data_IF_793084390564
#
_entry.id   IF_793084390564
#
_cell.length_a   1.000
_cell.length_b   1.000
_cell.length_c   1.000
_cell.angle_alpha   90.00
_cell.angle_beta   90.00
_cell.angle_gamma   90.00
#
_symmetry.space_group_name_H-M   'P 1'
#
loop_
_entity.id
_entity.type
_entity.pdbx_description
1 polymer ?
#
# COMPACT_ATOMS: atom_id res chain seq x y z
N UNK A 1 6.37 -28.54 -37.29
CA UNK A 1 7.46 -29.05 -37.70
C UNK A 1 8.63 -29.46 -36.96
N UNK A 2 8.90 -30.72 -37.05
CA UNK A 2 10.25 -31.49 -35.91
C UNK A 2 11.54 -30.72 -35.94
N UNK A 3 11.77 -30.05 -35.61
CA UNK A 3 13.28 -29.10 -35.42
C UNK A 3 14.31 -30.35 -36.27
N UNK A 4 15.24 -30.09 -36.70
CA UNK A 4 16.62 -30.33 -37.37
C UNK A 4 17.24 -31.45 -36.11
N UNK A 5 18.34 -32.30 -36.05
CA UNK A 5 19.31 -32.41 -34.88
C UNK A 5 20.13 -31.97 -34.37
N UNK A 6 20.61 -31.41 -34.88
CA UNK A 6 21.40 -29.81 -34.80
C UNK A 6 20.99 -28.82 -34.27
N UNK A 7 19.28 -28.39 -33.87
CA UNK A 7 18.54 -27.35 -33.62
C UNK A 7 17.83 -27.77 -31.96
N UNK A 8 17.76 -26.70 -31.02
CA UNK A 8 17.57 -27.09 -29.75
C UNK A 8 15.99 -27.50 -30.13
N UNK A 9 15.16 -27.15 -30.95
CA UNK A 9 13.60 -27.60 -30.77
C UNK A 9 12.51 -27.05 -29.41
N UNK A 10 12.96 -26.61 -28.33
CA UNK A 10 12.42 -26.39 -27.07
C UNK A 10 11.12 -25.39 -28.16
N UNK A 11 10.04 -25.67 -27.39
CA UNK A 11 8.74 -25.16 -27.87
C UNK A 11 8.20 -24.58 -26.52
N UNK A 12 7.83 -22.94 -26.56
CA UNK A 12 6.94 -22.75 -25.72
C UNK A 12 5.72 -22.10 -25.73
N UNK A 13 4.83 -22.32 -25.14
CA UNK A 13 3.19 -21.98 -25.16
C UNK A 13 3.12 -20.54 -24.95
N UNK A 14 3.58 -19.88 -24.50
CA UNK A 14 3.60 -18.45 -23.27
C UNK A 14 3.89 -17.01 -24.19
N UNK A 15 3.17 -16.74 -25.21
CA UNK A 15 3.26 -15.39 -25.56
C UNK A 15 2.22 -14.95 -25.37
N UNK A 16 2.18 -13.92 -24.60
CA UNK A 16 1.03 -13.08 -23.94
C UNK A 16 1.14 -11.82 -25.05
N UNK A 17 1.43 -11.99 -26.00
CA UNK A 17 1.30 -11.32 -27.16
C UNK A 17 0.77 -11.76 -28.66
N UNK A 18 -0.77 -11.60 -28.72
CA UNK A 18 -2.01 -11.69 -29.96
C UNK A 18 -1.38 -13.14 -30.71
N UNK A 19 -2.33 -14.19 -30.07
CA UNK A 19 -2.43 -15.48 -30.83
C UNK A 19 -0.94 -15.69 -31.92
N UNK A 20 0.13 -15.33 -31.46
CA UNK A 20 1.22 -16.09 -32.09
C UNK A 20 1.27 -17.56 -31.05
N UNK A 21 1.30 -18.22 -32.02
CA UNK A 21 1.19 -19.75 -31.66
C UNK A 21 2.24 -20.18 -31.22
N UNK A 22 3.01 -21.30 -30.40
CA UNK A 22 4.07 -21.29 -30.27
C UNK A 22 5.39 -22.09 -30.44
N UNK A 23 6.38 -20.69 -29.96
CA UNK A 23 7.54 -20.60 -30.93
C UNK A 23 8.56 -21.78 -30.58
N UNK A 24 9.51 -22.15 -31.39
CA UNK A 24 9.95 -22.95 -31.31
C UNK A 24 11.83 -22.35 -31.21
N UNK A 25 12.37 -22.85 -30.87
CA UNK A 25 13.70 -22.25 -30.38
C UNK A 25 14.32 -22.99 -31.46
N UNK A 26 15.07 -22.36 -32.38
CA UNK A 26 16.14 -23.01 -33.37
C UNK A 26 17.79 -22.36 -33.36
N UNK A 27 17.79 -22.49 -32.22
CA UNK A 27 19.05 -21.86 -31.39
C UNK A 27 20.34 -23.32 -31.87
N UNK A 28 21.61 -23.24 -32.02
CA UNK A 28 22.40 -24.72 -32.17
C UNK A 28 21.98 -25.49 -30.87
N UNK A 29 22.56 -26.97 -31.30
CA UNK A 29 22.57 -27.56 -30.10
C UNK A 29 23.63 -27.22 -29.36
N UNK A 30 23.55 -27.40 -27.77
CA UNK A 30 24.99 -27.39 -26.86
C UNK A 30 26.34 -28.40 -26.44
N UNK A 31 27.05 -28.32 -26.91
CA UNK A 31 28.41 -29.62 -26.88
C UNK A 31 27.35 -30.82 -27.43
N UNK A 32 27.28 -31.96 -26.74
CA UNK A 32 26.52 -33.24 -27.67
C UNK A 32 25.32 -33.68 -26.96
N UNK A 33 24.68 -32.11 -26.73
CA UNK A 33 23.24 -31.93 -26.23
C UNK A 33 22.14 -32.20 -27.62
N UNK A 34 20.74 -32.30 -27.01
CA UNK A 34 19.51 -32.04 -27.85
C UNK A 34 18.78 -30.95 -27.55
N UNK A 35 19.36 -30.01 -26.79
CA UNK A 35 18.81 -28.35 -26.49
C UNK A 35 19.94 -27.57 -26.54
N UNK A 36 19.63 -26.77 -26.77
CA UNK A 36 20.70 -24.91 -26.88
C UNK A 36 21.37 -24.42 -25.52
N UNK A 37 22.22 -23.93 -25.18
CA UNK A 37 22.53 -23.56 -24.60
C UNK A 37 21.62 -22.78 -23.37
N UNK A 38 20.27 -22.27 -23.30
CA UNK A 38 19.78 -21.31 -22.54
C UNK A 38 18.22 -23.05 -22.26
N UNK A 39 18.21 -23.70 -23.18
CA UNK A 39 16.97 -25.14 -23.01
C UNK A 39 17.50 -26.56 -22.79
N UNK A 40 18.85 -26.57 -22.27
CA UNK A 40 19.58 -27.87 -22.07
C UNK A 40 18.79 -28.06 -20.01
N UNK A 41 18.89 -29.29 -20.12
CA UNK A 41 18.93 -29.88 -18.97
C UNK A 41 19.99 -30.06 -17.81
N UNK A 42 20.95 -30.01 -18.85
CA UNK A 42 22.44 -30.15 -17.87
C UNK A 42 22.74 -28.57 -16.99
N UNK A 43 23.32 -28.71 -16.42
CA UNK A 43 24.13 -27.64 -15.29
C UNK A 43 24.59 -27.13 -16.08
N UNK A 44 24.88 -25.54 -16.89
CA UNK A 44 25.93 -24.80 -17.73
C UNK A 44 26.79 -23.98 -16.79
N UNK A 45 27.58 -24.09 -17.01
CA UNK A 45 29.00 -23.36 -16.05
C UNK A 45 28.85 -21.54 -16.74
N UNK A 46 29.44 -20.95 -15.62
CA UNK A 46 28.70 -19.32 -16.14
C UNK A 46 29.62 -18.85 -17.31
N UNK A 47 31.15 -19.42 -16.83
CA UNK A 47 32.02 -18.84 -18.54
C UNK A 47 31.01 -19.04 -19.97
N UNK A 48 30.03 -20.34 -20.04
CA UNK A 48 29.50 -20.91 -21.12
C UNK A 48 28.45 -19.59 -21.33
N UNK A 49 27.95 -19.48 -20.37
CA UNK A 49 26.80 -18.19 -20.09
C UNK A 49 27.38 -16.88 -21.28
N UNK A 50 28.77 -16.35 -20.18
CA UNK A 50 29.94 -15.28 -20.88
C UNK A 50 30.49 -15.16 -22.27
N UNK A 51 30.24 -16.31 -22.63
CA UNK A 51 30.88 -16.73 -24.70
C UNK A 51 29.59 -16.24 -25.17
N UNK A 52 28.54 -16.93 -24.94
CA UNK A 52 27.12 -16.68 -25.01
C UNK A 52 26.51 -15.48 -25.16
N UNK A 53 26.31 -14.33 -25.04
CA UNK A 53 25.94 -13.12 -24.02
C UNK A 53 24.47 -12.72 -25.37
N UNK A 54 23.94 -12.67 -24.95
CA UNK A 54 22.06 -12.76 -25.69
C UNK A 54 22.08 -10.85 -25.92
N UNK A 55 22.25 -10.77 -26.68
CA UNK A 55 21.20 -9.57 -27.94
C UNK A 55 20.27 -8.65 -26.31
N UNK A 56 20.28 -7.50 -26.05
CA UNK A 56 18.80 -6.97 -25.28
C UNK A 56 17.79 -7.37 -25.97
N UNK A 57 16.72 -7.74 -25.58
CA UNK A 57 15.21 -7.86 -25.96
C UNK A 57 15.57 -9.31 -26.30
N UNK A 58 16.84 -9.98 -26.42
CA UNK A 58 16.81 -11.55 -26.88
C UNK A 58 15.30 -12.24 -26.01
N UNK A 59 14.72 -13.10 -26.77
CA UNK A 59 14.15 -14.23 -25.98
C UNK A 59 14.68 -15.46 -26.51
N UNK A 60 14.70 -15.70 -24.68
CA UNK A 60 15.11 -17.21 -23.95
C UNK A 60 14.14 -17.32 -23.38
N UNK A 61 12.57 -17.48 -23.38
CA UNK A 61 11.41 -18.03 -22.95
C UNK A 61 11.66 -19.66 -22.68
N UNK A 62 11.42 -20.25 -21.06
CA UNK A 62 11.65 -21.15 -20.73
C UNK A 62 12.91 -21.75 -20.54
N UNK A 63 14.32 -20.96 -20.27
CA UNK A 63 15.46 -20.88 -20.24
C UNK A 63 15.50 -21.34 -18.78
N UNK A 64 16.23 -22.84 -18.57
CA UNK A 64 16.69 -23.21 -17.40
C UNK A 64 18.51 -22.62 -17.10
N UNK A 65 18.33 -22.13 -15.89
CA UNK A 65 19.15 -21.46 -15.25
C UNK A 65 19.00 -22.22 -13.81
N UNK A 66 18.99 -23.67 -13.65
CA UNK A 66 18.62 -24.43 -12.41
C UNK A 66 20.71 -24.88 -11.89
N UNK A 67 20.19 -24.26 -10.68
CA UNK A 67 21.99 -24.35 -9.79
C UNK A 67 23.10 -23.26 -10.83
N UNK A 68 22.25 -22.32 -11.61
CA UNK A 68 23.54 -21.48 -11.97
C UNK A 68 23.91 -20.73 -11.11
N UNK A 69 25.30 -20.22 -11.19
CA UNK A 69 25.98 -19.10 -10.83
C UNK A 69 25.90 -17.97 -11.80
N UNK A 70 25.41 -17.09 -11.71
CA UNK A 70 25.43 -15.85 -12.26
C UNK A 70 25.53 -14.55 -11.55
N UNK A 71 26.29 -14.54 -10.28
CA UNK A 71 26.61 -13.65 -9.58
C UNK A 71 27.46 -12.04 -10.40
N UNK A 72 27.15 -10.93 -10.43
CA UNK A 72 27.35 -9.61 -10.55
C UNK A 72 26.85 -9.60 -12.22
N UNK A 73 26.12 -10.82 -12.77
CA UNK A 73 25.60 -10.13 -14.28
C UNK A 73 25.11 -9.77 -14.63
N UNK A 74 24.97 -9.15 -16.12
CA UNK A 74 24.15 -7.75 -16.40
C UNK A 74 23.43 -8.38 -17.78
N UNK A 75 24.39 -9.71 -18.68
CA UNK A 75 23.97 -9.92 -19.76
C UNK A 75 22.38 -10.02 -19.97
N UNK A 76 21.69 -10.37 -18.63
CA UNK A 76 19.79 -10.74 -18.51
C UNK A 76 18.98 -9.31 -19.09
N UNK A 77 19.82 -8.54 -18.67
CA UNK A 77 18.73 -7.54 -18.24
C UNK A 77 18.42 -7.00 -19.88
N UNK A 78 16.40 -6.61 -20.29
CA UNK A 78 15.76 -6.72 -20.70
C UNK A 78 15.82 -7.53 -21.61
N UNK A 79 16.02 -9.21 -21.41
CA UNK A 79 15.71 -10.03 -22.02
C UNK A 79 14.38 -10.63 -21.83
N UNK A 80 14.09 -11.89 -22.62
CA UNK A 80 12.49 -12.20 -22.16
C UNK A 80 12.90 -13.89 -21.90
N UNK A 81 12.48 -13.39 -20.60
CA UNK A 81 12.56 -15.17 -19.62
C UNK A 81 11.31 -15.71 -18.97
N UNK A 82 10.00 -15.77 -19.87
CA UNK A 82 9.13 -16.05 -19.12
C UNK A 82 8.96 -17.64 -19.53
N UNK A 83 8.52 -17.92 -18.22
CA UNK A 83 8.75 -19.31 -17.68
C UNK A 83 10.14 -19.91 -17.50
N UNK A 84 11.20 -19.24 -17.28
CA UNK A 84 12.49 -19.38 -16.95
C UNK A 84 12.53 -19.88 -15.32
N UNK A 85 13.30 -20.58 -15.43
CA UNK A 85 13.38 -21.57 -14.06
C UNK A 85 15.15 -21.11 -13.41
N UNK A 86 15.03 -20.69 -12.32
CA UNK A 86 16.12 -20.26 -11.36
C UNK A 86 16.39 -20.73 -10.17
N UNK A 87 15.77 -22.29 -10.07
CA UNK A 87 15.67 -22.87 -9.03
C UNK A 87 17.46 -23.16 -8.35
N UNK A 88 18.02 -23.11 -7.32
CA UNK A 88 19.16 -23.18 -6.59
C UNK A 88 19.74 -22.27 -7.67
N UNK A 89 19.57 -21.37 -8.32
CA UNK A 89 20.49 -20.58 -8.95
C UNK A 89 21.16 -19.57 -7.85
N UNK A 90 22.00 -19.24 -8.37
CA UNK A 90 23.26 -17.47 -7.25
C UNK A 90 23.01 -17.07 -8.16
N UNK A 91 22.17 -15.49 -8.38
CA UNK A 91 21.72 -14.16 -8.58
C UNK A 91 22.34 -13.07 -7.97
N UNK A 92 23.09 -13.57 -6.57
CA UNK A 92 23.96 -12.38 -5.76
C UNK A 92 24.35 -10.86 -6.83
N UNK A 93 24.57 -9.56 -6.68
CA UNK A 93 23.95 -8.87 -7.40
C UNK A 93 23.63 -8.72 -9.01
N UNK A 94 23.60 -9.77 -9.52
CA UNK A 94 22.71 -9.79 -10.63
C UNK A 94 21.83 -8.65 -10.87
N UNK A 95 21.64 -8.25 -12.53
CA UNK A 95 20.90 -7.66 -13.15
C UNK A 95 19.68 -7.90 -13.82
N UNK A 96 18.15 -8.35 -13.57
CA UNK A 96 17.72 -8.51 -14.00
C UNK A 96 16.43 -7.08 -14.78
N UNK A 97 17.32 -6.42 -13.94
CA UNK A 97 16.58 -5.12 -14.66
C UNK A 97 15.45 -5.14 -16.10
N UNK A 98 14.05 -4.58 -16.31
CA UNK A 98 13.63 -4.50 -17.61
C UNK A 98 13.14 -5.96 -18.11
N UNK A 99 13.66 -7.08 -17.57
CA UNK A 99 13.28 -8.50 -17.99
C UNK A 99 11.65 -8.87 -17.77
N UNK A 100 11.48 -9.69 -18.79
CA UNK A 100 10.28 -10.36 -18.97
C UNK A 100 10.29 -11.53 -17.78
N UNK A 101 9.98 -11.99 -16.79
CA UNK A 101 10.19 -12.84 -16.09
C UNK A 101 8.25 -13.08 -15.79
N UNK A 102 7.56 -13.35 -16.35
CA UNK A 102 6.29 -14.16 -16.69
C UNK A 102 6.74 -15.10 -15.66
N UNK A 103 5.67 -15.75 -15.13
CA UNK A 103 5.71 -17.38 -14.90
C UNK A 103 7.37 -17.75 -14.24
N UNK A 104 8.19 -17.23 -14.06
CA UNK A 104 9.35 -18.18 -13.74
C UNK A 104 9.44 -18.05 -12.85
N UNK A 105 9.98 -19.40 -11.97
CA UNK A 105 10.27 -19.95 -11.14
C UNK A 105 12.00 -19.75 -10.18
N UNK A 106 11.71 -18.80 -8.87
CA UNK A 106 12.62 -18.70 -8.00
C UNK A 106 12.48 -19.15 -6.87
N UNK A 107 12.80 -20.42 -6.75
CA UNK A 107 12.67 -21.55 -5.56
C UNK A 107 14.46 -21.44 -5.16
N UNK A 108 14.73 -21.45 -3.54
CA UNK A 108 15.64 -21.86 -2.89
C UNK A 108 17.15 -20.85 -3.89
N UNK A 109 16.83 -19.58 -4.57
CA UNK A 109 17.53 -18.68 -4.93
C UNK A 109 18.24 -17.94 -4.03
N UNK A 110 19.17 -17.86 -4.40
CA UNK A 110 20.03 -16.57 -3.47
C UNK A 110 20.22 -15.33 -4.43
N UNK A 111 18.90 -14.53 -4.12
CA UNK A 111 19.18 -13.08 -4.96
C UNK A 111 19.36 -11.65 -4.21
N UNK A 112 20.54 -11.81 -3.10
CA UNK A 112 21.08 -11.28 -2.37
C UNK A 112 20.97 -9.50 -3.53
N UNK A 113 20.94 -8.68 -2.76
CA UNK A 113 21.48 -7.10 -3.93
C UNK A 113 21.03 -6.96 -5.49
N UNK A 114 20.30 -8.67 -6.10
CA UNK A 114 19.54 -8.36 -7.40
C UNK A 114 18.49 -7.48 -7.63
N UNK A 115 18.95 -6.71 -8.93
CA UNK A 115 18.15 -5.82 -9.53
C UNK A 115 17.07 -6.51 -10.44
N UNK A 116 15.74 -6.50 -9.81
CA UNK A 116 14.41 -6.39 -10.86
C UNK A 116 13.73 -5.35 -10.93
N UNK A 117 14.62 -4.27 -11.33
CA UNK A 117 13.85 -2.81 -11.32
C UNK A 117 13.36 -2.73 -12.30
N UNK A 118 11.68 -2.31 -12.95
CA UNK A 118 11.23 -2.20 -14.12
C UNK A 118 10.71 -3.66 -14.44
N UNK A 119 11.43 -4.82 -13.74
CA UNK A 119 10.62 -6.28 -14.50
C UNK A 119 9.59 -6.62 -14.17
N UNK A 120 9.23 -7.37 -15.24
CA UNK A 120 7.68 -8.35 -15.65
C UNK A 120 7.44 -9.39 -14.85
N UNK A 121 6.98 -9.68 -13.27
CA UNK A 121 6.92 -10.40 -12.54
C UNK A 121 5.45 -11.29 -12.20
N UNK A 122 4.74 -11.17 -13.76
CA UNK A 122 3.55 -11.44 -13.18
C UNK A 122 3.20 -12.60 -12.96
N UNK A 123 2.66 -13.07 -11.98
CA UNK A 123 2.45 -14.89 -12.02
C UNK A 123 3.81 -15.72 -11.46
N UNK A 124 5.14 -14.57 -11.38
CA UNK A 124 6.41 -15.45 -10.77
C UNK A 124 6.01 -16.03 -10.01
N UNK A 125 6.72 -17.14 -9.00
CA UNK A 125 7.30 -17.77 -8.19
C UNK A 125 8.35 -17.73 -7.10
N UNK A 126 8.61 -17.01 -5.96
CA UNK A 126 9.53 -16.98 -5.35
C UNK A 126 8.86 -17.60 -3.94
N UNK A 127 9.94 -18.55 -4.01
CA UNK A 127 9.46 -19.91 -2.56
C UNK A 127 11.24 -20.02 -1.85
N UNK A 128 11.18 -19.65 -0.66
CA UNK A 128 12.62 -19.93 0.07
C UNK A 128 13.53 -18.80 -0.97
N UNK A 129 13.34 -17.97 -1.29
CA UNK A 129 13.97 -16.91 -1.83
C UNK A 129 15.32 -16.00 -0.93
N UNK A 130 16.16 -15.74 -1.09
CA UNK A 130 17.03 -14.89 -0.31
C UNK A 130 16.72 -13.97 -1.26
N UNK A 131 15.99 -12.66 -0.91
CA UNK A 131 15.53 -11.25 -1.52
C UNK A 131 16.16 -9.89 -1.14
N UNK A 132 17.10 -10.40 0.25
CA UNK A 132 17.98 -9.10 1.25
C UNK A 132 18.87 -7.83 0.32
N UNK A 133 18.46 -6.75 0.16
CA UNK A 133 19.14 -5.72 -0.66
C UNK A 133 18.50 -6.06 -2.49
N UNK A 134 17.32 -6.75 -2.27
CA UNK A 134 16.81 -7.03 -3.77
C UNK A 134 16.00 -5.92 -4.26
N UNK A 135 16.17 -5.28 -5.64
CA UNK A 135 15.51 -3.58 -5.88
C UNK A 135 14.52 -4.00 -6.72
N UNK A 136 13.26 -4.25 -5.99
CA UNK A 136 12.00 -4.42 -7.01
C UNK A 136 11.24 -3.23 -7.02
N UNK A 137 12.01 -1.79 -7.35
CA UNK A 137 11.38 -0.49 -8.02
C UNK A 137 10.85 -0.71 -9.51
N UNK A 138 9.23 -0.22 -9.50
CA UNK A 138 9.08 -0.14 -10.90
C UNK A 138 8.77 -1.59 -11.31
N UNK A 139 9.07 -2.68 -10.79
CA UNK A 139 8.45 -4.14 -11.32
C UNK A 139 6.80 -4.13 -11.12
N UNK A 140 6.65 -5.07 -11.75
CA UNK A 140 5.28 -5.49 -12.11
C UNK A 140 5.54 -6.82 -11.30
N UNK A 141 4.45 -7.06 -10.23
CA UNK A 141 4.54 -7.90 -8.72
C UNK A 141 2.85 -8.69 -8.88
N UNK A 142 1.77 -8.27 -9.39
CA UNK A 142 0.63 -8.65 -9.75
C UNK A 142 0.76 -10.19 -9.82
N UNK A 143 0.14 -10.78 -9.09
CA UNK A 143 0.04 -12.31 -8.99
C UNK A 143 1.60 -13.00 -8.71
N UNK A 144 2.58 -12.50 -8.61
CA UNK A 144 4.04 -13.13 -7.77
C UNK A 144 3.69 -13.60 -6.69
N UNK A 145 3.87 -14.65 -6.35
CA UNK A 145 3.50 -15.13 -5.06
C UNK A 145 5.32 -15.18 -4.37
N UNK A 146 5.26 -14.76 -3.14
CA UNK A 146 6.66 -14.38 -2.41
C UNK A 146 6.37 -15.19 -1.31
N UNK A 147 6.65 -16.75 -0.73
CA UNK A 147 6.26 -17.42 0.04
C UNK A 147 7.94 -18.02 0.51
N UNK A 148 7.53 -17.47 1.78
CA UNK A 148 8.89 -17.90 2.72
C UNK A 148 10.13 -17.10 2.04
N UNK A 149 9.86 -15.68 1.79
CA UNK A 149 11.28 -15.46 1.22
C UNK A 149 12.09 -14.16 2.61
N UNK A 150 12.99 -14.28 2.25
CA UNK A 150 13.59 -13.16 3.32
C UNK A 150 14.22 -11.96 2.87
N UNK A 151 13.83 -10.70 3.49
CA UNK A 151 14.12 -9.48 2.94
C UNK A 151 14.61 -8.75 4.39
N UNK A 152 15.36 -7.49 3.66
CA UNK A 152 16.20 -6.76 4.69
C UNK A 152 15.52 -5.41 4.70
N UNK A 153 16.41 -4.40 4.97
CA UNK A 153 15.62 -3.07 5.34
C UNK A 153 15.73 -2.72 3.84
N UNK A 154 17.48 -2.91 3.38
CA UNK A 154 17.34 -2.46 1.85
C UNK A 154 16.96 -3.09 0.94
N UNK A 155 16.45 -4.01 1.28
CA UNK A 155 14.79 -4.39 -0.26
C UNK A 155 14.28 -3.60 -0.68
N UNK A 156 14.26 -3.18 -1.80
CA UNK A 156 12.99 -2.45 -2.33
C UNK A 156 12.16 -2.53 -3.26
N UNK A 157 10.93 -2.27 -2.64
CA UNK A 157 9.68 -2.48 -3.86
C UNK A 157 9.02 -0.84 -4.37
N UNK A 158 9.76 0.14 -3.54
CA UNK A 158 8.56 1.64 -4.17
C UNK A 158 8.04 2.25 -3.57
N UNK A 159 7.38 3.93 -3.38
CA UNK A 159 6.46 3.92 -2.98
C UNK A 159 5.25 3.80 -3.29
N UNK A 160 5.42 3.37 -4.99
CA UNK A 160 4.17 3.55 -5.60
C UNK A 160 4.17 2.31 -6.32
N UNK A 161 3.19 1.39 -6.64
CA UNK A 161 3.08 0.62 -7.29
C UNK A 161 2.84 1.17 -8.58
N UNK A 162 3.39 0.41 -9.86
CA UNK A 162 2.90 0.82 -11.35
C UNK A 162 1.84 0.58 -11.84
N UNK A 163 1.20 -0.51 -11.12
CA UNK A 163 -0.27 -0.61 -11.45
C UNK A 163 -1.39 0.77 -11.26
N UNK A 164 -0.60 1.53 -10.37
CA UNK A 164 -1.42 3.20 -9.63
C UNK A 164 -1.16 4.37 -11.02
N UNK A 165 -0.23 4.12 -11.43
CA UNK A 165 0.30 4.93 -12.52
C UNK A 165 -1.29 4.80 -14.18
N UNK A 166 -0.57 3.02 -14.06
CA UNK A 166 -2.19 2.92 -14.89
C UNK A 166 -3.20 2.80 -14.83
N UNK A 167 -3.61 2.95 -13.64
CA UNK A 167 -4.72 2.94 -13.07
C UNK A 167 -5.24 4.29 -13.58
N UNK A 168 -4.13 5.75 -12.60
CA UNK A 168 -4.66 6.72 -13.38
C UNK A 168 -4.25 7.15 -14.66
N UNK A 169 -4.12 6.54 -15.66
CA UNK A 169 -4.19 6.87 -16.65
C UNK A 169 -5.77 5.98 -17.54
N UNK A 170 -6.00 5.07 -16.89
CA UNK A 170 -7.16 4.04 -17.17
C UNK A 170 -8.55 5.15 -17.73
N UNK A 171 -9.13 4.53 -18.39
CA UNK A 171 -10.74 5.13 -18.76
C UNK A 171 -11.29 4.19 -18.99
N UNK A 172 -12.91 4.21 -18.81
CA UNK A 172 -14.04 3.11 -19.03
C UNK A 172 -13.88 2.05 -18.06
N UNK A 173 -14.09 0.68 -18.89
CA UNK A 173 -13.94 -0.55 -18.20
C UNK A 173 -12.52 -1.28 -17.24
N UNK A 174 -11.36 -0.38 -17.72
CA UNK A 174 -10.01 -1.24 -17.86
C UNK A 174 -9.89 -0.62 -15.88
N UNK A 175 -10.20 0.59 -15.43
CA UNK A 175 -10.38 0.67 -14.20
C UNK A 175 -10.38 -0.09 -13.28
N UNK A 176 -11.73 -0.96 -13.22
CA UNK A 176 -11.76 -1.98 -12.01
C UNK A 176 -10.68 -2.67 -12.07
N UNK A 177 -10.45 -3.71 -13.47
CA UNK A 177 -9.68 -4.81 -13.54
C UNK A 177 -7.80 -4.15 -12.92
N UNK A 178 -7.08 -2.78 -13.39
CA UNK A 178 -6.28 -2.10 -12.51
C UNK A 178 -6.64 -1.64 -11.06
N UNK A 179 -7.72 -1.39 -10.55
CA UNK A 179 -7.45 -1.44 -9.26
C UNK A 179 -7.40 -2.42 -8.83
N UNK A 180 -7.87 -3.71 -9.54
CA UNK A 180 -7.80 -4.75 -8.52
C UNK A 180 -6.04 -5.15 -8.25
N UNK A 181 -5.29 -4.93 -9.36
CA UNK A 181 -3.97 -4.87 -9.39
C UNK A 181 -3.12 -4.50 -7.85
N UNK A 182 -3.24 -2.89 -8.44
CA UNK A 182 -2.95 -1.97 -7.10
C UNK A 182 -3.23 -2.58 -5.63
N UNK A 183 -4.55 -2.91 -5.57
CA UNK A 183 -5.04 -3.62 -3.91
C UNK A 183 -3.97 -5.09 -4.11
N UNK A 184 -4.22 -5.86 -4.72
CA UNK A 184 -3.62 -7.23 -4.56
C UNK A 184 -1.60 -6.99 -3.80
N UNK A 185 -1.41 -5.80 -5.19
CA UNK A 185 -0.01 -5.59 -4.84
C UNK A 185 0.40 -4.96 -3.37
N UNK A 186 -0.38 -4.56 -2.75
CA UNK A 186 -0.01 -3.15 -1.41
C UNK A 186 -0.45 -4.19 -0.66
N UNK A 187 -1.75 -5.53 -0.81
CA UNK A 187 -1.64 -6.91 0.49
C UNK A 187 -0.53 -7.21 0.40
N UNK A 188 -0.42 -7.89 -0.91
CA UNK A 188 0.42 -9.31 -0.67
C UNK A 188 2.26 -8.17 -0.13
N UNK A 189 2.23 -7.11 -0.34
CA UNK A 189 3.71 -6.68 0.48
C UNK A 189 3.13 -6.21 1.74
N UNK A 190 2.17 -5.68 2.55
CA UNK A 190 2.28 -5.97 3.67
C UNK A 190 1.68 -7.54 4.34
N UNK A 191 1.46 -8.25 3.51
CA UNK A 191 2.03 -9.43 3.72
C UNK A 191 3.23 -10.67 4.29
N UNK A 192 4.05 -9.96 2.79
CA UNK A 192 5.59 -10.47 3.23
C UNK A 192 6.39 -9.16 4.26
N UNK A 193 6.14 -8.32 4.23
CA UNK A 193 6.45 -7.70 4.80
C UNK A 193 6.35 -7.75 6.39
N UNK A 194 5.46 -8.07 6.91
CA UNK A 194 5.03 -8.75 8.24
C UNK A 194 5.65 -10.08 8.53
N UNK A 195 6.04 -10.80 7.67
CA UNK A 195 6.38 -12.28 7.85
C UNK A 195 7.84 -12.01 8.28
N UNK A 196 8.08 -10.86 7.63
CA UNK A 196 9.80 -10.47 7.77
C UNK A 196 9.84 -9.87 9.10
N UNK A 197 8.79 -9.42 9.63
CA UNK A 197 8.97 -8.43 11.55
C UNK A 197 9.39 -7.21 10.78
N UNK A 198 8.46 -6.58 9.89
CA UNK A 198 8.85 -5.00 9.30
C UNK A 198 8.04 -4.25 9.55
N UNK A 199 7.20 -4.23 11.15
CA UNK A 199 5.84 -3.45 10.48
C UNK A 199 5.55 -1.64 10.31
N UNK A 200 6.74 -0.72 10.07
CA UNK A 200 6.96 0.41 9.71
C UNK A 200 6.36 0.16 8.35
N UNK A 201 7.32 -0.96 7.50
CA UNK A 201 7.14 -1.34 6.31
C UNK A 201 5.65 -1.56 6.09
N UNK A 202 4.68 -2.43 6.86
CA UNK A 202 3.60 -3.01 6.66
C UNK A 202 2.72 -1.72 6.74
N UNK A 203 2.92 -1.08 8.24
CA UNK A 203 2.03 0.66 8.01
C UNK A 203 2.12 1.46 7.02
N UNK A 204 2.73 1.91 6.28
CA UNK A 204 3.25 2.32 5.09
C UNK A 204 2.85 1.99 4.00
N UNK A 205 2.08 0.55 3.42
CA UNK A 205 1.88 0.00 2.55
C UNK A 205 0.35 -0.22 3.12
N UNK A 206 -0.40 -0.52 4.32
CA UNK A 206 -1.48 0.12 4.88
C UNK A 206 -2.30 1.37 4.00
N UNK A 207 -1.34 2.08 4.71
CA UNK A 207 -1.55 3.37 4.58
C UNK A 207 -1.85 4.20 3.04
N UNK A 208 -1.03 3.70 2.18
CA UNK A 208 -0.82 3.67 0.97
C UNK A 208 -2.02 3.28 0.12
N UNK A 209 -2.34 1.86 0.38
CA UNK A 209 -3.42 1.13 0.14
C UNK A 209 -4.64 1.92 0.67
N UNK A 210 -4.86 2.54 1.60
CA UNK A 210 -6.14 3.23 2.12
C UNK A 210 -6.55 4.53 1.43
N UNK A 211 -5.12 4.96 0.86
CA UNK A 211 -5.47 6.17 0.28
C UNK A 211 -5.88 5.63 -1.30
N UNK A 212 -5.33 4.92 -1.93
CA UNK A 212 -5.40 4.39 -3.05
C UNK A 212 -7.02 3.40 -3.23
N UNK A 213 -7.67 3.27 -2.37
CA UNK A 213 -8.93 3.02 -2.26
C UNK A 213 -10.13 3.99 -2.26
N UNK A 214 -9.99 5.00 -1.24
CA UNK A 214 -10.36 6.05 -1.44
C UNK A 214 -10.13 7.16 -2.56
N UNK A 215 -9.63 6.92 -3.48
CA UNK A 215 -9.24 7.85 -4.48
C UNK A 215 -10.07 7.18 -5.83
N UNK A 216 -10.14 5.49 -5.98
CA UNK A 216 -10.57 4.44 -6.62
C UNK A 216 -11.98 4.62 -6.21
N UNK A 217 -12.61 4.97 -4.84
CA UNK A 217 -14.14 5.25 -4.35
C UNK A 217 -14.49 6.73 -5.28
N UNK A 218 -14.06 7.79 -4.91
CA UNK A 218 -14.27 9.10 -5.69
C UNK A 218 -14.23 9.04 -7.24
N UNK A 219 -13.05 8.07 -8.28
CA UNK A 219 -13.27 7.75 -9.31
C UNK A 219 -14.47 6.45 -9.88
N UNK A 220 -14.86 6.22 -9.03
CA UNK A 220 -15.92 5.18 -9.67
C UNK A 220 -17.17 5.72 -9.39
N UNK A 221 -17.43 6.50 -8.74
CA UNK A 221 -18.89 7.53 -8.00
C UNK A 221 -19.54 6.53 -6.55
N UNK A 222 -18.75 5.67 -6.05
CA UNK A 222 -18.80 5.02 -4.55
C UNK A 222 -19.02 6.12 -3.64
N UNK A 223 -19.76 7.57 -3.67
CA UNK A 223 -19.46 8.47 -2.60
C UNK A 223 -19.57 8.17 -1.41
N UNK A 224 -20.08 7.31 -0.76
CA UNK A 224 -20.61 7.26 0.56
C UNK A 224 -19.38 6.06 0.82
N UNK A 225 -18.53 5.23 0.32
CA UNK A 225 -17.49 4.67 0.39
C UNK A 225 -16.24 5.71 0.73
N UNK A 226 -16.31 6.33 -0.17
CA UNK A 226 -14.85 7.49 -0.43
C UNK A 226 -15.05 8.96 0.60
N UNK A 227 -16.52 9.24 1.58
CA UNK A 227 -16.51 9.71 2.33
C UNK A 227 -16.43 8.99 3.80
N UNK A 228 -17.16 7.85 3.46
CA UNK A 228 -16.45 7.18 5.07
C UNK A 228 -15.06 6.87 4.96
N UNK A 229 -14.28 7.17 3.85
CA UNK A 229 -12.80 6.75 4.11
C UNK A 229 -11.64 7.79 4.22
N UNK A 230 -12.12 9.45 3.75
CA UNK A 230 -12.36 10.51 3.97
C UNK A 230 -12.22 11.06 5.30
N UNK A 231 -12.75 10.72 6.12
CA UNK A 231 -13.76 10.94 7.20
C UNK A 231 -12.70 9.95 8.27
N UNK A 232 -12.61 8.46 7.99
CA UNK A 232 -11.55 7.93 8.92
C UNK A 232 -10.36 8.52 8.45
N UNK A 233 -9.47 9.05 7.48
CA UNK A 233 -8.23 9.29 7.40
C UNK A 233 -8.10 10.75 7.90
N UNK A 234 -8.82 11.71 8.07
CA UNK A 234 -8.94 13.00 8.65
C UNK A 234 -8.77 12.85 10.35
N UNK A 235 -10.34 12.41 11.10
CA UNK A 235 -9.72 11.24 12.71
C UNK A 235 -8.81 10.83 13.28
N UNK A 236 -8.43 10.05 12.57
CA UNK A 236 -7.41 9.00 12.89
C UNK A 236 -6.85 8.55 12.35
N UNK A 237 -6.57 9.22 10.77
CA UNK A 237 -5.78 8.55 9.65
C UNK A 237 -5.48 6.61 9.74
N UNK A 238 -6.36 6.55 9.14
CA UNK A 238 -7.35 5.17 9.13
C UNK A 238 -6.45 3.77 10.54
N UNK A 239 -7.09 4.50 11.76
CA UNK A 239 -6.75 4.04 12.51
C UNK A 239 -5.56 4.00 13.21
N UNK A 240 -4.56 4.63 12.87
CA UNK A 240 -3.08 4.60 13.44
C UNK A 240 -2.81 6.17 14.43
N UNK A 241 -3.41 7.06 14.15
CA UNK A 241 -3.16 8.25 15.16
C UNK A 241 -3.92 8.62 15.98
N UNK A 242 -3.80 8.00 17.54
CA UNK A 242 -4.59 8.36 18.69
C UNK A 242 -4.45 9.78 19.08
N UNK A 243 -3.54 10.97 18.26
CA UNK A 243 -3.32 12.41 18.47
C UNK A 243 -4.12 12.79 17.02
N UNK A 244 -4.29 12.49 16.52
CA UNK A 244 -5.66 13.01 15.44
C UNK A 244 -6.66 12.73 15.87
N UNK A 245 -7.46 11.75 16.92
CA UNK A 245 -8.42 12.07 17.75
C UNK A 245 -8.79 12.88 18.63
N UNK A 246 -7.20 13.04 19.18
CA UNK A 246 -7.49 13.96 20.19
C UNK A 246 -7.36 15.33 19.56
N UNK A 247 -6.90 15.39 18.58
CA UNK A 247 -7.01 17.34 18.07
C UNK A 247 -8.31 17.23 17.14
N UNK A 248 -9.14 16.22 16.73
CA UNK A 248 -10.45 16.39 16.63
C UNK A 248 -11.18 16.86 17.42
N UNK A 249 -11.34 16.05 18.78
CA UNK A 249 -11.90 16.38 19.75
C UNK A 249 -11.66 17.78 20.39
N UNK A 250 -10.49 17.72 20.47
CA UNK A 250 -10.29 19.15 20.82
C UNK A 250 -10.90 20.13 20.01
N UNK A 251 -10.94 20.42 19.09
CA UNK A 251 -11.66 21.24 17.64
C UNK A 251 -13.15 21.36 17.76
N UNK A 252 -13.64 19.77 18.04
CA UNK A 252 -15.22 20.21 18.48
C UNK A 252 -15.42 20.99 19.26
N UNK A 253 -14.87 20.91 20.55
CA UNK A 253 -14.88 21.60 21.88
C UNK A 253 -15.05 22.84 21.31
N UNK A 254 -14.03 23.52 21.23
CA UNK A 254 -13.47 24.57 20.84
C UNK A 254 -14.52 25.84 19.44
N UNK A 255 -15.17 24.87 18.76
CA UNK A 255 -15.95 24.80 17.97
C UNK A 255 -17.53 24.86 18.64
N UNK A 256 -18.19 24.21 19.60
CA UNK A 256 -19.48 24.01 20.19
C UNK A 256 -19.51 25.28 21.61
N UNK A 257 -17.67 25.46 21.69
CA UNK A 257 -17.85 26.08 22.73
C UNK A 257 -18.06 28.13 22.12
N UNK A 258 -17.67 28.11 20.72
CA UNK A 258 -18.33 29.23 19.89
C UNK A 258 -19.31 29.53 19.65
N UNK A 259 -20.14 28.14 19.48
CA UNK A 259 -21.60 28.11 18.82
C UNK A 259 -22.50 28.37 19.86
N UNK A 260 -22.10 27.85 21.24
CA UNK A 260 -23.10 28.42 22.54
C UNK A 260 -23.63 29.74 22.93
N UNK A 261 -22.49 30.71 23.05
CA UNK A 261 -22.78 32.06 23.08
C UNK A 261 -24.18 32.66 22.16
N UNK A 262 -23.55 32.64 20.71
CA UNK A 262 -24.59 32.24 19.78
C UNK A 262 -25.27 32.24 19.29
N UNK A 263 -26.40 30.57 20.48
CA UNK A 263 -27.22 30.23 20.37
C UNK A 263 -28.36 30.12 21.10
N UNK A 264 -28.01 30.69 22.09
CA UNK A 264 -28.83 30.56 23.58
C UNK A 264 -28.24 31.15 24.91
N UNK A 265 -26.73 30.50 24.72
CA UNK A 265 -25.79 30.91 25.80
C UNK A 265 -25.71 29.51 26.50
N UNK A 266 -25.04 29.87 27.93
CA UNK A 266 -24.88 28.84 29.03
C UNK A 266 -25.33 29.78 29.91
N UNK A 267 -25.81 29.10 31.18
CA UNK A 267 -26.08 29.67 32.61
C UNK A 267 -25.67 29.17 33.31
N UNK A 268 -24.97 29.83 34.88
CA UNK A 268 -24.20 28.90 35.64
C UNK A 268 -25.35 29.57 36.68
N UNK A 269 -25.64 28.36 37.25
CA UNK A 269 -26.57 27.98 38.38
C UNK A 269 -25.84 28.57 40.35
N UNK A 270 -25.85 29.33 40.04
CA UNK A 270 -25.47 29.47 41.69
C UNK A 270 -26.89 29.33 42.91
N UNK A 271 -26.26 29.31 43.96
CA UNK A 271 -27.60 29.48 45.21
C UNK A 271 -28.36 30.14 45.29
N UNK A 272 -28.18 31.39 44.86
CA UNK A 272 -29.20 32.62 44.82
C UNK A 272 -28.94 33.28 43.28
N UNK A 273 -28.36 33.23 42.33
CA UNK A 273 -28.55 33.89 41.08
C UNK A 273 -27.95 32.50 39.77
N UNK A 274 -28.65 33.05 39.18
CA UNK A 274 -28.41 32.16 37.97
C UNK A 274 -27.67 33.60 36.45
N UNK A 275 -26.57 33.13 35.95
CA UNK A 275 -25.83 33.96 35.76
C UNK A 275 -25.86 33.47 34.02
N UNK A 276 -26.80 34.20 32.78
CA UNK A 276 -26.59 33.61 31.61
C UNK A 276 -25.42 34.40 30.30
N UNK A 277 -24.89 33.95 29.75
CA UNK A 277 -23.83 34.05 29.10
C UNK A 277 -24.20 33.77 27.62
N UNK A 278 -24.78 34.89 26.93
CA UNK A 278 -25.28 34.43 25.98
C UNK A 278 -24.56 35.96 25.00
N UNK A 279 -24.63 36.45 23.45
CA UNK A 279 -24.18 37.31 22.57
C UNK A 279 -25.49 37.32 21.87
N UNK A 280 -26.30 38.57 21.59
CA UNK A 280 -26.70 39.12 21.04
C UNK A 280 -26.23 39.68 19.23
N UNK A 281 -25.43 40.20 19.73
CA UNK A 281 -24.54 41.20 18.59
C UNK A 281 -23.06 40.94 19.06
N UNK A 282 -22.28 40.24 18.36
CA UNK A 282 -21.12 39.65 18.44
C UNK A 282 -20.26 41.83 17.87
N UNK A 283 -20.79 41.99 17.38
CA UNK A 283 -20.11 43.14 16.78
C UNK A 283 -20.18 44.90 17.53
N UNK A 284 -21.34 44.88 18.48
CA UNK A 284 -21.31 45.51 19.88
C UNK A 284 -21.00 45.26 21.31
N UNK A 285 -20.82 44.25 21.24
CA UNK A 285 -19.96 43.25 22.77
C UNK A 285 -19.16 43.99 22.76
N UNK A 286 -18.65 44.10 24.39
CA UNK A 286 -17.31 44.31 24.57
C UNK A 286 -16.44 42.96 24.58
N UNK A 287 -14.99 43.08 23.75
CA UNK A 287 -14.43 41.80 23.82
C UNK A 287 -14.38 40.74 25.08
N UNK A 288 -14.11 41.88 26.31
CA UNK A 288 -14.10 41.34 27.86
C UNK A 288 -15.02 40.27 27.96
N UNK A 289 -15.98 40.78 27.24
CA UNK A 289 -17.38 39.96 27.89
C UNK A 289 -17.80 38.68 26.58
N UNK A 290 -17.11 38.85 25.91
CA UNK A 290 -16.59 37.60 24.41
C UNK A 290 -16.00 36.65 25.03
N UNK A 291 -14.65 37.01 25.48
CA UNK A 291 -13.68 36.35 26.48
C UNK A 291 -14.46 35.20 27.21
N UNK A 292 -15.38 36.15 28.00
CA UNK A 292 -15.67 35.75 29.55
C UNK A 292 -17.14 34.67 29.09
N UNK A 293 -17.65 34.96 28.41
CA UNK A 293 -18.57 33.90 27.32
C UNK A 293 -18.15 32.62 26.70
N UNK A 294 -16.86 33.14 25.58
CA UNK A 294 -16.18 32.07 25.37
C UNK A 294 -15.64 31.06 26.25
N UNK A 295 -15.15 31.40 27.43
CA UNK A 295 -13.86 30.59 28.59
C UNK A 295 -15.38 29.65 29.35
N UNK A 296 -16.29 30.33 29.71
CA UNK A 296 -17.46 29.78 30.27
C UNK A 296 -18.45 28.78 29.17
N UNK A 297 -18.32 28.83 27.87
CA UNK A 297 -18.69 27.83 27.13
C UNK A 297 -17.54 26.74 26.67
N UNK A 298 -16.81 27.11 27.24
CA UNK A 298 -15.68 26.35 26.72
C UNK A 298 -15.59 25.33 28.22
N UNK A 299 -15.47 25.67 29.22
CA UNK A 299 -16.21 24.50 30.51
C UNK A 299 -17.18 23.83 30.33
N UNK A 300 -18.14 24.57 29.72
CA UNK A 300 -19.29 23.87 29.89
C UNK A 300 -19.31 22.66 28.63
N UNK A 301 -18.72 23.03 27.61
CA UNK A 301 -18.08 22.19 26.41
C UNK A 301 -17.47 20.92 26.67
N UNK A 302 -16.32 21.30 27.25
CA UNK A 302 -15.34 20.04 27.99
C UNK A 302 -16.30 19.12 28.74
N UNK A 303 -17.38 19.71 29.72
CA UNK A 303 -17.71 18.85 30.66
C UNK A 303 -18.88 18.11 29.61
N UNK A 304 -19.62 18.62 28.91
CA UNK A 304 -20.98 18.32 28.13
C UNK A 304 -19.94 16.94 27.25
N UNK A 305 -18.32 17.38 26.25
CA UNK A 305 -18.05 15.91 25.60
C UNK A 305 -17.16 15.05 26.39
N UNK A 306 -17.03 15.90 27.39
CA UNK A 306 -16.90 14.09 28.74
C UNK A 306 -18.01 13.53 29.01
N UNK A 307 -18.94 13.52 28.91
CA UNK A 307 -19.76 13.59 29.42
C UNK A 307 -20.35 13.84 30.79
N UNK A 308 -19.51 14.17 31.54
CA UNK A 308 -19.47 15.02 32.88
C UNK A 308 -20.99 15.59 33.09
N UNK A 309 -21.72 15.39 33.92
CA UNK A 309 -22.70 16.30 34.35
C UNK A 309 -22.71 16.97 35.86
N UNK A 310 -22.12 17.60 35.57
CA UNK A 310 -21.61 18.76 36.81
C UNK A 310 -23.22 20.01 37.51
N UNK A 311 -24.04 20.17 36.43
CA UNK A 311 -24.91 20.80 37.06
C UNK A 311 -24.74 21.88 37.15
N UNK A 312 -23.86 22.73 37.61
CA UNK A 312 -23.31 23.87 37.62
C UNK A 312 -23.76 24.83 36.30
N UNK A 313 -23.36 24.28 34.86
CA UNK A 313 -23.42 25.32 33.88
C UNK A 313 -24.80 24.33 33.06
N UNK A 314 -25.80 25.09 32.15
CA UNK A 314 -26.86 24.10 31.75
C UNK A 314 -26.79 24.64 30.53
N UNK A 315 -26.78 24.41 29.40
CA UNK A 315 -27.46 25.52 27.86
C UNK A 315 -28.63 25.71 28.22
N UNK A 316 -28.93 27.13 27.78
CA UNK A 316 -30.09 28.10 27.49
C UNK A 316 -30.61 28.28 26.20
N UNK A 317 -32.38 27.78 25.44
CA UNK A 317 -32.18 28.19 24.81
C UNK A 317 -31.98 26.61 23.78
N UNK A 318 -33.04 26.47 22.55
CA UNK A 318 -33.68 25.27 21.43
C UNK A 318 -32.44 24.65 21.00
N UNK A 319 -31.89 25.76 20.52
CA UNK A 319 -30.19 25.43 19.33
C UNK A 319 -28.95 25.17 20.34
N UNK A 320 -28.66 25.79 21.78
CA UNK A 320 -27.82 25.77 22.65
C UNK A 320 -27.97 24.36 23.36
N UNK A 321 -28.99 23.87 23.61
CA UNK A 321 -29.76 22.25 23.62
C UNK A 321 -29.45 20.89 22.80
N UNK A 322 -29.86 21.31 21.94
CA UNK A 322 -29.36 20.55 20.04
C UNK A 322 -27.83 20.08 19.89
N UNK A 323 -27.20 21.32 20.25
CA UNK A 323 -25.74 21.58 20.06
C UNK A 323 -24.68 20.33 21.45
N UNK A 324 -25.64 20.83 23.09
CA UNK A 324 -25.01 19.88 23.67
C UNK A 324 -25.63 18.06 23.60
N UNK A 325 -26.38 18.24 23.04
CA UNK A 325 -27.09 16.41 22.57
C UNK A 325 -26.32 16.25 21.64
N UNK A 326 -25.91 16.54 20.46
CA UNK A 326 -25.17 16.05 19.79
C UNK A 326 -23.95 16.30 19.69
N UNK A 327 -23.21 17.22 20.60
CA UNK A 327 -21.90 17.33 21.60
C UNK A 327 -21.55 15.80 22.44
N UNK A 328 -22.74 15.50 22.77
CA UNK A 328 -22.73 14.66 23.90
C UNK A 328 -22.40 13.37 23.03
N UNK A 329 -23.25 12.96 21.93
CA UNK A 329 -23.24 11.51 21.51
C UNK A 329 -21.64 11.65 20.50
N UNK A 330 -21.42 12.99 20.03
CA UNK A 330 -19.89 12.76 19.42
C UNK A 330 -18.47 12.58 19.69
N UNK A 331 -18.79 13.14 21.84
CA UNK A 331 -17.89 12.92 22.52
C UNK A 331 -17.99 11.39 22.85
N UNK A 332 -19.07 10.79 23.30
CA UNK A 332 -19.25 9.42 23.05
C UNK A 332 -18.33 8.60 22.44
N UNK A 333 -19.05 8.60 20.79
CA UNK A 333 -18.39 8.33 19.82
C UNK A 333 -16.18 8.75 20.03
N UNK A 334 -16.21 9.27 19.87
CA UNK A 334 -14.74 9.90 19.79
C UNK A 334 -13.61 9.40 20.69
N UNK A 335 -14.52 9.14 22.11
CA UNK A 335 -13.68 8.86 22.80
C UNK A 335 -13.74 7.31 22.58
N UNK A 336 -15.00 6.26 22.56
CA UNK A 336 -14.41 5.33 22.21
C UNK A 336 -13.77 4.62 21.63
N UNK A 337 -13.64 5.85 19.67
CA UNK A 337 -12.62 5.77 19.02
C UNK A 337 -11.44 5.77 19.35
N UNK A 338 -10.68 6.78 20.32
CA UNK A 338 -9.57 7.00 21.08
C UNK A 338 -9.35 5.92 21.90
N UNK A 339 -9.97 5.12 22.21
CA UNK A 339 -9.66 3.87 23.37
C UNK A 339 -9.26 2.80 22.15
N UNK A 340 -10.33 2.53 21.18
CA UNK A 340 -9.81 2.01 20.01
C UNK A 340 -8.35 1.72 19.19
N UNK A 341 -8.17 2.94 18.95
CA UNK A 341 -6.97 3.43 18.28
C UNK A 341 -6.09 3.49 19.26
N UNK A 342 -5.68 3.49 20.38
CA UNK A 342 -4.70 3.35 21.29
C UNK A 342 -4.54 1.72 21.59
N UNK A 343 -5.75 1.04 21.65
CA UNK A 343 -5.45 -0.21 21.55
C UNK A 343 -4.41 -1.18 20.65
N UNK A 344 -4.82 -0.35 19.57
CA UNK A 344 -4.21 -0.80 18.12
C UNK A 344 -2.99 -0.74 18.46
N UNK A 345 -2.77 0.34 18.70
CA UNK A 345 -1.24 1.55 18.70
C UNK A 345 -0.31 1.06 19.49
N UNK A 346 -0.60 0.08 20.67
CA UNK A 346 0.18 -0.61 21.81
C UNK A 346 0.39 -2.04 21.50
N UNK A 347 -0.66 -2.47 20.37
CA UNK A 347 -0.06 -4.11 19.72
C UNK A 347 0.59 -4.40 18.40
N UNK A 348 1.05 -2.39 17.70
CA UNK A 348 1.91 -2.54 16.86
C UNK A 348 3.29 -2.35 17.51
#
# INVERSE_FOLDING_TARGET
>A
MTPPTDRCGHVTTSSGVNDAGAVCCYRPTWRDGDRCLWHTETVVPTPAYEEHVPAADERLDGANFREATLSDTSFLAGCSLVEADFTDAVLDGADLSETDLRRATFRDVDAHGTSFRGANLHDASFVFADLRGADFRDARLYRAGLTDVRLNLETAFGDRTVYEDEFDAASGNDVTARADSVQWVYRELQRVYDENAFPERVHAYYLREKDFRRRHAWRTGAYLRAIKLAGSRWIMHYGTSPWRVVATSLVLIVVCAGLYPLTGGVQEVGTDSAVTYAIEDPADTPGRVLVRAFLKSLYFSVVTFATLGYGDIQPVGQWARAIASVETLLGSLLMALLVFVLTQSVES
#
